data_IF_742192214421
#
_entry.id   IF_742192214421
#
_cell.length_a   1.000
_cell.length_b   1.000
_cell.length_c   1.000
_cell.angle_alpha   90.00
_cell.angle_beta   90.00
_cell.angle_gamma   90.00
#
_symmetry.space_group_name_H-M   'P 1'
#
loop_
_entity.id
_entity.type
_entity.pdbx_description
1 polymer ?
#
# COMPACT_ATOMS: atom_id res chain seq x y z
N UNK A 1 11.48 -1.24 4.61
CA UNK A 1 10.86 -0.52 3.72
C UNK A 1 11.84 -0.85 2.19
N UNK A 2 12.62 -0.28 2.07
CA UNK A 2 13.70 -0.10 1.04
C UNK A 2 13.88 -2.05 0.56
N UNK A 3 13.92 -2.40 1.77
CA UNK A 3 14.30 -4.14 1.36
C UNK A 3 13.27 -4.84 0.13
N UNK A 4 12.28 -4.67 -0.22
CA UNK A 4 11.55 -4.60 -0.93
C UNK A 4 11.27 -3.87 -2.17
N UNK A 5 12.22 -3.04 -2.15
CA UNK A 5 11.95 -2.51 -4.04
C UNK A 5 13.17 -2.67 -3.95
N UNK A 6 13.41 -3.23 -5.88
CA UNK A 6 14.45 -3.64 -6.45
C UNK A 6 15.64 -2.18 -6.27
N UNK A 7 16.95 -2.31 -6.18
CA UNK A 7 18.46 -1.03 -6.77
C UNK A 7 17.78 -0.67 -7.65
N UNK A 8 18.54 0.68 -7.77
CA UNK A 8 17.95 1.10 -8.99
C UNK A 8 16.98 1.51 -9.51
N UNK A 9 15.51 1.36 -9.24
CA UNK A 9 14.13 1.72 -9.21
C UNK A 9 14.40 3.22 -8.95
N UNK A 10 12.74 4.08 -9.97
CA UNK A 10 12.42 5.11 -9.53
C UNK A 10 11.59 5.32 -8.35
N UNK A 11 12.51 6.32 -7.53
CA UNK A 11 11.10 6.69 -6.05
C UNK A 11 10.70 8.06 -6.52
N UNK A 12 9.77 8.76 -6.51
CA UNK A 12 9.53 10.03 -6.39
C UNK A 12 8.89 10.08 -5.33
N UNK A 13 9.36 11.62 -4.71
CA UNK A 13 9.03 11.86 -3.33
C UNK A 13 8.77 13.15 -3.43
N UNK A 14 7.96 13.78 -2.65
CA UNK A 14 8.49 15.78 -2.17
C UNK A 14 9.09 16.16 -1.66
N UNK A 15 9.41 17.46 -1.56
CA UNK A 15 10.65 17.94 -0.91
C UNK A 15 11.43 17.97 0.20
N UNK A 16 10.48 16.85 0.85
CA UNK A 16 11.08 16.75 1.89
C UNK A 16 12.79 15.80 2.29
N UNK A 17 13.62 16.45 3.18
CA UNK A 17 14.80 16.24 3.24
C UNK A 17 15.21 14.66 3.76
N UNK A 18 14.53 14.35 4.58
CA UNK A 18 13.96 12.62 5.04
C UNK A 18 14.29 11.73 3.60
N UNK A 19 14.10 12.33 2.98
CA UNK A 19 14.33 11.35 1.13
C UNK A 19 15.54 11.09 0.60
N UNK A 20 16.60 11.99 1.07
CA UNK A 20 17.56 12.25 0.39
C UNK A 20 18.74 10.99 0.61
N UNK A 21 18.54 10.09 1.33
CA UNK A 21 19.46 8.78 1.90
C UNK A 21 19.00 8.03 0.44
N UNK A 22 17.52 8.06 -0.08
CA UNK A 22 17.67 7.24 -1.15
C UNK A 22 18.68 7.18 -2.22
N UNK A 23 19.19 8.56 -2.89
CA UNK A 23 20.21 8.37 -3.53
C UNK A 23 21.14 7.90 -3.07
N UNK A 24 21.73 7.85 -2.04
CA UNK A 24 22.82 7.30 -0.86
C UNK A 24 22.36 5.28 -1.15
N UNK A 25 21.20 5.18 -1.22
CA UNK A 25 21.24 4.03 -1.40
C UNK A 25 20.74 2.69 -2.28
N UNK A 26 21.43 4.15 -3.64
CA UNK A 26 21.41 3.54 -4.79
C UNK A 26 19.87 3.61 -5.53
N UNK A 27 18.90 4.28 -5.36
CA UNK A 27 17.53 4.39 -6.53
C UNK A 27 17.96 5.60 -6.80
N UNK A 28 16.81 5.91 -7.96
CA UNK A 28 16.71 7.11 -9.20
C UNK A 28 15.88 8.07 -8.72
N UNK A 29 16.15 8.48 -7.16
CA UNK A 29 15.31 9.46 -6.96
C UNK A 29 15.29 10.87 -7.02
N UNK A 30 13.95 11.70 -7.47
CA UNK A 30 13.63 12.52 -8.27
C UNK A 30 12.52 12.91 -6.85
N UNK A 31 12.72 14.16 -6.64
CA UNK A 31 11.55 14.86 -6.25
C UNK A 31 10.81 16.00 -6.79
N UNK A 32 9.75 16.74 -6.29
CA UNK A 32 9.00 17.83 -6.43
C UNK A 32 9.24 18.99 -5.54
N UNK A 33 9.45 20.14 -6.19
CA UNK A 33 9.76 21.15 -4.77
C UNK A 33 8.33 21.44 -5.00
N UNK A 34 7.08 21.66 -3.75
CA UNK A 34 6.19 22.14 -3.20
C UNK A 34 6.29 24.05 -2.52
N UNK A 35 7.32 24.20 -1.82
CA UNK A 35 7.70 25.34 -1.67
C UNK A 35 7.63 25.82 -2.59
N UNK A 36 8.20 25.67 -4.67
CA UNK A 36 8.52 26.54 -5.38
C UNK A 36 7.32 26.41 -6.15
N UNK A 37 5.83 25.97 -5.67
CA UNK A 37 4.58 25.52 -6.74
C UNK A 37 5.10 24.77 -7.69
N UNK A 38 5.69 24.08 -7.40
CA UNK A 38 5.98 22.59 -8.27
C UNK A 38 5.31 21.45 -7.52
N UNK A 39 4.28 21.20 -8.39
CA UNK A 39 3.35 19.43 -8.02
C UNK A 39 3.61 18.35 -9.48
N UNK A 40 4.41 19.09 -9.99
CA UNK A 40 4.57 17.88 -10.85
C UNK A 40 5.61 18.15 -12.12
N UNK A 41 6.30 17.43 -12.50
CA UNK A 41 6.97 17.22 -13.35
C UNK A 41 7.35 16.20 -14.49
N UNK A 42 6.24 16.35 -15.55
CA UNK A 42 6.17 14.72 -16.18
C UNK A 42 5.32 14.12 -15.13
N UNK A 43 6.21 12.88 -15.34
CA UNK A 43 5.88 11.78 -14.80
C UNK A 43 6.61 11.70 -13.06
N UNK A 44 7.24 12.94 -12.71
CA UNK A 44 7.87 12.81 -11.35
C UNK A 44 6.82 13.95 -10.55
N UNK A 45 5.83 12.98 -9.59
CA UNK A 45 5.04 13.61 -8.62
C UNK A 45 4.69 12.37 -7.57
N UNK A 46 4.18 12.76 -6.37
CA UNK A 46 3.73 12.07 -5.88
C UNK A 46 1.39 12.21 -6.21
N UNK A 47 1.42 12.55 -6.66
CA UNK A 47 -0.19 12.84 -6.84
C UNK A 47 -0.73 11.52 -6.88
N UNK A 48 -0.33 10.00 -6.88
CA UNK A 48 -1.03 9.03 -7.06
C UNK A 48 -0.99 8.42 -5.51
N UNK A 49 -0.16 8.66 -4.50
CA UNK A 49 -0.10 8.20 -3.51
C UNK A 49 -0.85 9.31 -3.00
N UNK A 50 -1.21 10.14 -3.30
CA UNK A 50 -2.06 11.18 -2.20
C UNK A 50 -3.44 11.17 -2.76
N UNK A 51 -3.97 10.59 -4.18
CA UNK A 51 -5.04 10.01 -4.41
C UNK A 51 -5.70 9.06 -3.72
N UNK A 52 -4.84 7.72 -3.82
CA UNK A 52 -5.02 6.24 -2.85
C UNK A 52 -5.58 6.92 -1.77
N UNK A 53 -4.68 7.74 -0.93
CA UNK A 53 -5.06 7.88 0.29
C UNK A 53 -6.16 9.13 0.66
N UNK A 54 -6.50 9.84 -0.31
CA UNK A 54 -7.89 10.50 -0.25
C UNK A 54 -8.99 9.85 -0.20
N UNK A 55 -9.00 8.50 -1.08
CA UNK A 55 -10.07 7.37 -1.29
C UNK A 55 -10.08 6.36 -0.28
N UNK A 56 -8.52 5.63 0.52
CA UNK A 56 -8.43 5.00 1.96
C UNK A 56 -9.49 5.72 2.63
N UNK A 57 -9.09 7.04 3.35
CA UNK A 57 -9.63 7.79 4.75
C UNK A 57 -11.08 7.69 4.62
N UNK A 58 -11.98 8.05 3.64
CA UNK A 58 -13.46 8.05 3.33
C UNK A 58 -13.86 6.22 3.77
N UNK A 59 -13.19 5.69 2.96
CA UNK A 59 -13.03 4.31 3.74
C UNK A 59 -13.11 3.47 4.61
N UNK A 60 -11.93 3.73 5.74
CA UNK A 60 -11.88 3.61 6.68
C UNK A 60 -13.18 4.46 7.64
N UNK A 61 -13.66 5.79 7.49
CA UNK A 61 -14.23 6.17 8.02
C UNK A 61 -15.97 5.38 8.27
N UNK A 62 -15.80 4.45 7.36
CA UNK A 62 -17.05 4.16 7.34
C UNK A 62 -17.41 2.68 8.23
N UNK A 63 -16.14 2.35 8.97
CA UNK A 63 -16.07 1.56 10.11
C UNK A 63 -16.36 1.84 11.82
N UNK A 64 -16.71 2.89 11.60
CA UNK A 64 -16.36 4.68 13.06
C UNK A 64 -15.42 3.84 13.81
N UNK A 65 -14.17 3.36 14.08
CA UNK A 65 -13.65 3.32 14.23
C UNK A 65 -12.55 1.90 14.21
N UNK A 66 -11.29 2.07 14.23
CA UNK A 66 -10.60 0.43 13.90
C UNK A 66 -9.67 0.34 14.74
N UNK A 67 -9.55 -0.44 15.16
CA UNK A 67 -8.41 -1.29 15.97
C UNK A 67 -6.73 -1.55 15.02
N UNK A 68 -5.51 -0.79 15.46
CA UNK A 68 -4.28 -1.01 15.07
C UNK A 68 -3.89 -1.75 14.82
N UNK A 69 -4.45 -3.13 15.61
CA UNK A 69 -4.17 -4.56 15.16
C UNK A 69 -4.55 -4.86 13.91
N UNK A 70 -5.80 -4.57 13.58
CA UNK A 70 -6.95 -5.27 12.49
C UNK A 70 -6.52 -3.99 11.30
N UNK A 71 -6.05 -3.38 11.67
CA UNK A 71 -5.88 -1.74 10.49
C UNK A 71 -4.92 -2.46 9.24
N UNK A 72 -4.19 -3.33 9.50
CA UNK A 72 -3.23 -3.64 7.51
C UNK A 72 -4.96 -4.70 7.28
N UNK A 73 -5.84 -5.25 8.24
CA UNK A 73 -6.67 -6.45 7.13
C UNK A 73 -7.35 -5.25 6.23
N UNK A 74 -7.91 -4.69 7.03
CA UNK A 74 -8.81 -2.94 6.40
C UNK A 74 -8.15 -2.67 5.22
N UNK A 75 -6.35 -2.59 5.05
CA UNK A 75 -6.08 -1.98 4.03
C UNK A 75 -5.19 -2.91 2.85
N UNK A 76 -5.56 -4.09 3.53
CA UNK A 76 -5.34 -5.10 2.29
C UNK A 76 -6.96 -4.93 1.75
N UNK A 77 -7.50 -5.11 2.28
CA UNK A 77 -9.26 -5.58 1.17
C UNK A 77 -9.19 -4.20 0.63
N UNK A 78 -8.74 -2.64 1.37
CA UNK A 78 -8.70 -1.82 0.48
C UNK A 78 -8.27 -1.81 -0.95
N UNK A 79 -7.22 -2.96 -0.86
CA UNK A 79 -5.80 -2.62 -1.49
C UNK A 79 -6.53 -3.52 -2.58
N UNK A 80 -7.28 -4.65 -2.02
CA UNK A 80 -7.74 -5.98 -3.35
C UNK A 80 -8.55 -4.97 -4.41
N UNK A 81 -9.65 -4.49 -3.37
CA UNK A 81 -10.86 -3.67 -4.31
C UNK A 81 -9.82 -2.27 -5.14
N UNK A 82 -9.42 -1.69 -4.77
CA UNK A 82 -8.48 -0.59 -5.52
C UNK A 82 -8.07 -1.45 -6.78
N UNK A 83 -7.07 -2.72 -6.72
CA UNK A 83 -6.28 -3.13 -7.68
C UNK A 83 -7.15 -3.62 -8.70
N UNK A 84 -8.27 -4.35 -8.14
CA UNK A 84 -9.10 -4.99 -9.32
C UNK A 84 -10.34 -4.32 -9.65
N UNK A 85 -10.69 -2.92 -9.28
CA UNK A 85 -11.85 -1.93 -9.57
C UNK A 85 -12.50 -2.13 -10.85
N UNK A 86 -11.81 -2.78 -12.07
CA UNK A 86 -11.61 -2.65 -13.36
C UNK A 86 -12.41 -4.08 -13.64
N UNK A 87 -12.95 -5.28 -12.11
CA UNK A 87 -13.31 -6.25 -12.52
C UNK A 87 -14.47 -5.95 -12.11
N UNK A 88 -15.79 -6.82 -12.53
CA UNK A 88 -17.22 -7.36 -12.00
C UNK A 88 -16.90 -7.83 -10.90
N UNK A 89 -17.80 -7.58 -9.95
CA UNK A 89 -18.10 -8.69 -8.36
C UNK A 89 -17.85 -9.81 -8.40
N UNK A 90 -18.59 -10.07 -9.50
CA UNK A 90 -18.32 -12.18 -9.65
C UNK A 90 -17.00 -12.30 -10.05
N UNK A 91 -15.70 -11.56 -10.95
CA UNK A 91 -14.63 -11.84 -10.89
C UNK A 91 -13.73 -11.39 -10.62
N UNK A 92 -14.24 -10.46 -8.84
CA UNK A 92 -13.48 -10.13 -8.04
C UNK A 92 -13.25 -11.29 -6.59
N UNK A 93 -14.89 -11.85 -6.85
CA UNK A 93 -15.16 -13.49 -5.77
C UNK A 93 -14.08 -14.51 -6.64
N UNK A 94 -14.62 -14.87 -8.13
CA UNK A 94 -13.38 -15.40 -8.19
C UNK A 94 -12.02 -15.43 -7.91
N UNK A 95 -11.00 -14.12 -8.56
CA UNK A 95 -9.79 -14.05 -7.35
C UNK A 95 -9.66 -14.52 -5.98
N UNK A 96 -10.85 -13.98 -5.18
CA UNK A 96 -10.69 -14.16 -3.75
C UNK A 96 -10.66 -15.49 -3.42
N UNK A 97 -11.60 -16.35 -4.41
CA UNK A 97 -11.80 -18.05 -4.32
C UNK A 97 -10.74 -18.48 -4.85
N UNK A 98 -9.74 -18.17 -5.63
CA UNK A 98 -8.56 -18.55 -5.81
C UNK A 98 -7.70 -18.94 -4.92
N UNK A 99 -7.54 -17.09 -4.30
CA UNK A 99 -6.64 -17.15 -3.46
C UNK A 99 -6.83 -18.06 -2.01
N UNK A 100 -7.65 -17.92 -1.34
CA UNK A 100 -8.94 -18.77 -0.65
C UNK A 100 -8.19 -20.18 -0.71
N UNK A 101 -8.52 -20.94 -2.18
CA UNK A 101 -7.80 -22.22 -2.50
C UNK A 101 -6.46 -22.65 -2.04
N UNK A 102 -5.72 -21.41 -2.37
CA UNK A 102 -4.53 -21.35 -1.98
C UNK A 102 -3.70 -20.87 -0.74
N UNK A 103 -4.34 -21.01 0.25
CA UNK A 103 -4.23 -20.35 1.56
C UNK A 103 -4.84 -21.40 2.91
N UNK A 104 -3.51 -21.49 3.39
CA UNK A 104 -3.45 -22.45 4.69
C UNK A 104 -4.18 -21.98 6.11
N UNK A 105 -5.20 -22.64 5.66
CA UNK A 105 -6.39 -22.36 6.66
C UNK A 105 -5.70 -22.64 8.46
N UNK A 106 -4.94 -23.66 8.60
CA UNK A 106 -4.54 -23.44 9.87
C UNK A 106 -3.07 -22.22 10.29
N UNK A 107 -2.34 -22.53 9.58
CA UNK A 107 -1.54 -21.17 9.52
C UNK A 107 -2.26 -19.39 9.87
N UNK A 108 -3.25 -19.29 9.33
CA UNK A 108 -4.51 -18.51 9.50
C UNK A 108 -4.98 -18.15 9.96
N UNK A 109 -5.42 -19.54 10.97
CA UNK A 109 -5.89 -19.21 12.42
C UNK A 109 -4.92 -19.17 13.71
N UNK A 110 -3.66 -19.59 13.95
CA UNK A 110 -2.56 -19.89 14.01
C UNK A 110 -2.09 -17.79 14.25
N UNK A 111 -2.13 -17.43 13.56
CA UNK A 111 -2.07 -15.95 13.17
C UNK A 111 -3.01 -15.06 13.65
N UNK A 112 -3.91 -14.87 14.03
CA UNK A 112 -5.05 -14.82 14.15
C UNK A 112 -5.23 -14.62 15.89
N UNK A 113 -4.67 -16.11 16.18
CA UNK A 113 -5.12 -16.62 18.26
C UNK A 113 -3.35 -15.57 18.71
N UNK A 114 -2.25 -15.89 17.75
CA UNK A 114 -1.27 -15.29 18.45
C UNK A 114 -1.52 -13.50 18.30
N UNK A 115 -2.42 -13.38 17.95
CA UNK A 115 -1.94 -11.74 17.70
C UNK A 115 -1.14 -10.97 16.68
N UNK A 116 -0.74 -12.17 15.59
CA UNK A 116 0.85 -11.51 14.94
C UNK A 116 0.21 -11.16 13.27
N UNK A 117 -1.04 -10.72 13.12
CA UNK A 117 -1.53 -10.06 11.59
C UNK A 117 -0.72 -9.00 11.31
N UNK A 118 0.11 -7.90 12.10
CA UNK A 118 1.27 -7.04 11.42
C UNK A 118 1.64 -7.61 10.85
N UNK A 119 2.48 -8.93 11.79
CA UNK A 119 3.69 -9.33 10.85
C UNK A 119 3.37 -10.31 9.49
N UNK A 120 2.18 -11.16 9.64
CA UNK A 120 1.51 -11.53 8.36
C UNK A 120 1.19 -10.80 7.18
N UNK A 121 0.44 -9.62 7.16
CA UNK A 121 0.16 -8.54 6.81
C UNK A 121 1.29 -7.81 6.66
N UNK A 122 2.34 -7.90 6.55
CA UNK A 122 3.51 -7.35 6.12
C UNK A 122 3.17 -7.13 4.48
N UNK A 123 2.96 -5.71 3.82
CA UNK A 123 2.65 -6.02 2.63
C UNK A 123 3.18 -6.28 1.62
N UNK A 124 3.07 -7.46 1.25
CA UNK A 124 3.85 -8.09 0.15
C UNK A 124 3.83 -7.71 -1.02
N UNK A 125 4.17 -6.50 -1.50
CA UNK A 125 3.78 -5.89 -2.74
C UNK A 125 5.24 -5.85 -3.25
#
# INVERSE_FOLDING_TARGET
MLAQIERGSRVYTDDYDIYDFLRQAGYAHRSVNHSAGEYARGSVHCNTAEAIWSLLRPYLRTFRGVSKVYLPLYVAVFEFQYNHRHLTTWQQAGVLLQRLFQADGTEIRKVVRENAIVEYCQLQT
#
